data_IF_914959694957
#
_entry.id   IF_914959694957
#
_cell.length_a   1.000
_cell.length_b   1.000
_cell.length_c   1.000
_cell.angle_alpha   90.00
_cell.angle_beta   90.00
_cell.angle_gamma   90.00
#
_symmetry.space_group_name_H-M   'P 1'
#
loop_
_entity.id
_entity.type
_entity.pdbx_description
1 polymer ?
#
# COMPACT_ATOMS: atom_id res chain seq x y z
N UNK A 1 6.28 46.57 8.88
CA UNK A 1 6.67 45.20 9.23
C UNK A 1 5.80 44.19 9.03
N UNK A 2 5.75 43.38 7.66
CA UNK A 2 4.86 43.01 7.26
C UNK A 2 4.74 41.23 7.95
N UNK A 3 3.97 41.00 8.92
CA UNK A 3 3.91 40.08 9.41
C UNK A 3 3.54 38.22 8.37
N UNK A 4 4.57 37.47 8.19
CA UNK A 4 4.59 36.36 7.25
C UNK A 4 3.40 35.86 7.63
N UNK A 5 2.31 35.41 6.88
CA UNK A 5 1.11 35.09 6.81
C UNK A 5 1.17 33.36 6.96
N UNK A 6 0.92 32.45 8.22
CA UNK A 6 1.10 31.37 8.51
C UNK A 6 0.11 30.33 7.21
N UNK A 7 0.45 30.07 6.20
CA UNK A 7 -0.42 29.21 5.36
C UNK A 7 -0.10 27.66 6.52
N UNK A 8 -1.05 27.02 6.64
CA UNK A 8 -1.05 26.13 7.26
C UNK A 8 -0.56 25.03 6.32
N UNK A 9 0.59 24.13 6.62
CA UNK A 9 0.73 22.95 6.25
C UNK A 9 -0.42 21.95 5.70
N UNK A 10 -0.47 22.12 4.07
CA UNK A 10 -1.44 20.75 3.95
C UNK A 10 -1.51 19.30 5.13
N UNK A 11 -2.39 18.94 5.43
CA UNK A 11 -2.70 17.52 6.13
C UNK A 11 -2.14 16.56 6.11
N UNK A 12 -2.33 16.35 4.70
CA UNK A 12 -2.39 15.14 3.47
C UNK A 12 -1.41 16.04 2.33
N UNK A 13 -0.32 15.78 2.27
CA UNK A 13 0.64 16.37 1.07
C UNK A 13 0.45 15.75 -0.20
N UNK A 14 0.44 14.58 0.22
CA UNK A 14 -0.19 13.48 -1.09
C UNK A 14 -1.34 13.50 -1.42
N UNK A 15 -2.38 13.93 -1.26
CA UNK A 15 -3.81 14.02 -1.31
C UNK A 15 -4.27 12.28 -1.33
N UNK A 16 -3.22 11.72 -0.69
CA UNK A 16 -3.73 9.64 -1.23
C UNK A 16 -4.96 9.14 0.47
N UNK A 17 -5.70 8.84 -0.02
CA UNK A 17 -6.65 8.25 0.89
C UNK A 17 -6.07 6.76 1.14
N UNK A 18 -5.33 6.36 1.32
CA UNK A 18 -4.58 5.58 1.99
C UNK A 18 -4.07 4.74 0.44
N UNK A 19 -3.54 2.96 0.80
CA UNK A 19 -3.10 2.35 -0.09
C UNK A 19 -3.56 0.81 -0.99
N UNK A 20 -4.33 1.09 -2.06
CA UNK A 20 -5.01 0.54 -2.55
C UNK A 20 -4.91 -1.29 -2.36
N UNK A 21 -3.48 -1.62 -2.97
CA UNK A 21 -2.79 -2.88 -3.74
C UNK A 21 -1.34 -2.68 -2.94
N UNK A 22 -0.45 -3.82 -2.69
CA UNK A 22 1.19 -3.54 -2.57
C UNK A 22 0.98 -5.24 -3.87
N UNK A 23 1.96 -4.59 -4.74
CA UNK A 23 2.16 -5.98 -5.42
C UNK A 23 3.61 -6.35 -5.06
N UNK A 24 4.09 -7.74 -5.37
CA UNK A 24 5.33 -8.44 -4.65
C UNK A 24 5.71 -9.28 -5.79
N UNK A 25 6.86 -9.01 -5.99
CA UNK A 25 7.95 -10.15 -7.11
C UNK A 25 9.08 -10.40 -6.46
N UNK A 26 8.79 -12.21 -6.35
CA UNK A 26 9.36 -13.06 -5.51
C UNK A 26 9.60 -14.12 -6.85
N UNK A 27 10.79 -14.98 -6.43
CA UNK A 27 11.52 -15.89 -7.16
C UNK A 27 10.33 -17.74 -6.62
N UNK A 28 9.52 -16.96 -5.51
CA UNK A 28 8.93 -18.81 -4.74
C UNK A 28 7.66 -18.00 -4.59
N UNK A 29 6.54 -18.06 -5.23
CA UNK A 29 5.02 -17.02 -4.76
C UNK A 29 4.56 -18.32 -4.19
N UNK A 30 4.70 -19.43 -4.25
CA UNK A 30 3.80 -20.37 -3.43
C UNK A 30 4.09 -20.35 -2.10
N UNK A 31 5.69 -20.29 -1.69
CA UNK A 31 5.66 -20.02 -0.40
C UNK A 31 5.97 -18.51 0.18
N UNK A 32 5.42 -17.78 -0.88
CA UNK A 32 4.96 -16.35 -0.35
C UNK A 32 3.97 -16.36 0.24
N UNK A 33 2.80 -16.95 -0.50
CA UNK A 33 1.44 -17.39 -0.45
C UNK A 33 1.13 -17.95 0.86
N UNK A 34 1.75 -19.15 1.31
CA UNK A 34 2.04 -19.48 1.97
C UNK A 34 2.27 -18.84 3.54
N UNK A 35 3.17 -17.96 3.11
CA UNK A 35 3.40 -17.12 4.57
C UNK A 35 2.37 -16.14 4.84
N UNK A 36 1.69 -15.52 3.73
CA UNK A 36 0.90 -14.38 4.21
C UNK A 36 -0.60 -15.08 4.47
N UNK A 37 -0.89 -15.87 4.24
CA UNK A 37 -2.32 -17.02 5.05
C UNK A 37 -1.33 -17.31 5.91
N UNK A 38 -0.53 -17.49 6.93
CA UNK A 38 -0.17 -17.68 8.20
C UNK A 38 0.07 -16.88 8.69
N UNK A 39 0.14 -15.21 8.60
CA UNK A 39 0.15 -13.87 8.99
C UNK A 39 -0.94 -13.13 8.83
N UNK A 40 -2.34 -13.86 8.71
CA UNK A 40 -3.80 -13.94 8.73
C UNK A 40 -4.32 -13.47 7.30
N UNK A 41 -3.81 -13.05 5.92
CA UNK A 41 -4.32 -13.13 4.92
C UNK A 41 -5.12 -13.81 4.35
N UNK A 42 -6.11 -13.23 3.82
CA UNK A 42 -7.15 -14.17 2.67
C UNK A 42 -7.34 -14.39 1.45
N UNK A 43 -6.86 -15.49 0.80
CA UNK A 43 -6.84 -15.25 -0.50
C UNK A 43 -7.98 -14.69 -1.50
N UNK A 44 -8.06 -13.51 -1.74
CA UNK A 44 -9.28 -12.93 -2.53
C UNK A 44 -9.30 -13.38 -3.62
N UNK A 45 -8.45 -13.40 -4.51
CA UNK A 45 -8.73 -13.66 -6.12
C UNK A 45 -7.37 -14.82 -6.43
N UNK A 46 -7.02 -14.93 -7.74
CA UNK A 46 -5.78 -15.28 -8.59
C UNK A 46 -5.53 -14.95 -9.57
N UNK A 47 -4.52 -14.22 -10.07
CA UNK A 47 -4.40 -13.93 -11.40
C UNK A 47 -4.43 -14.92 -12.33
N UNK A 48 -5.31 -15.10 -13.38
CA UNK A 48 -4.81 -16.37 -14.14
C UNK A 48 -3.44 -15.81 -15.32
N UNK A 49 -2.29 -16.66 -15.00
CA UNK A 49 -1.18 -16.49 -16.13
C UNK A 49 -1.80 -17.04 -17.64
N UNK A 50 -1.78 -16.48 -18.66
CA UNK A 50 -1.97 -16.71 -19.60
C UNK A 50 -0.39 -17.80 -20.33
#
# INVERSE_FOLDING_TARGET
>A
MTSPERIPEPSNPLGMDGIEFVEYATSQPQAFGDLLQRMGFVPLARHRSR
#
